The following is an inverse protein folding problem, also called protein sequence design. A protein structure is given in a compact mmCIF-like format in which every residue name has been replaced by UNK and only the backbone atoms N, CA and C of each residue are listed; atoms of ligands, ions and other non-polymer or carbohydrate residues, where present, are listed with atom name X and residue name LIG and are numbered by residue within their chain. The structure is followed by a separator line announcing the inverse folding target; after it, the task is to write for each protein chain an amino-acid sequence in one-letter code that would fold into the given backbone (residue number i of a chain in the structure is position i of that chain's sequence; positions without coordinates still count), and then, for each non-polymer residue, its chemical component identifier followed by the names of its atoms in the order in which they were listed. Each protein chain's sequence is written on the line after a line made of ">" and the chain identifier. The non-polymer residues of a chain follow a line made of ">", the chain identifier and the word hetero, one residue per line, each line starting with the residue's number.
data_IF_738397768535
#
_entry.id   IF_738397768535
#
_cell.length_a   1.000
_cell.length_b   1.000
_cell.length_c   1.000
_cell.angle_alpha   90.00
_cell.angle_beta   90.00
_cell.angle_gamma   90.00
#
_symmetry.space_group_name_H-M   'P 1'
#
loop_
_entity.id
_entity.type
_entity.pdbx_description
1 polymer ?
#
# COMPACT_ATOMS: atom_id res chain seq x y z
N UNK A 1 -30.14 18.37 3.45
CA UNK A 1 -28.62 17.51 3.51
C UNK A 1 -29.10 16.25 2.04
N UNK A 2 -30.07 15.48 1.70
CA UNK A 2 -30.26 15.86 0.55
C UNK A 2 -30.73 16.62 -0.53
N UNK A 3 -31.01 18.10 -0.31
CA UNK A 3 -31.73 18.69 -1.13
C UNK A 3 -29.86 19.82 -1.62
N UNK A 4 -28.84 19.69 -0.50
CA UNK A 4 -27.83 20.18 -1.38
C UNK A 4 -26.83 19.57 -2.44
N UNK A 5 -26.93 18.23 -1.87
CA UNK A 5 -25.94 17.08 -3.06
C UNK A 5 -26.87 17.29 -4.28
N UNK A 6 -28.56 16.77 -4.11
CA UNK A 6 -29.68 16.79 -5.82
C UNK A 6 -29.44 18.40 -5.77
N UNK A 7 -29.50 19.56 -5.53
CA UNK A 7 -29.36 20.63 -6.01
C UNK A 7 -27.62 20.59 -6.28
N UNK A 8 -26.39 20.21 -5.78
CA UNK A 8 -25.25 20.74 -6.85
C UNK A 8 -25.25 18.95 -7.93
N UNK A 9 -26.33 18.05 -7.92
CA UNK A 9 -26.00 17.42 -8.82
C UNK A 9 -26.96 17.79 -10.08
N UNK A 10 -28.10 18.30 -9.73
CA UNK A 10 -28.98 19.29 -10.61
C UNK A 10 -28.73 20.55 -11.39
N UNK A 11 -27.51 21.20 -10.53
CA UNK A 11 -26.75 22.33 -11.02
C UNK A 11 -25.64 21.74 -12.18
N UNK A 12 -24.95 20.94 -11.83
CA UNK A 12 -23.74 20.86 -11.99
C UNK A 12 -24.65 19.77 -14.09
N UNK A 13 -25.57 18.97 -13.81
CA UNK A 13 -26.55 18.71 -14.76
C UNK A 13 -26.94 19.70 -15.53
N UNK A 14 -27.73 20.64 -15.07
CA UNK A 14 -27.99 21.80 -15.84
C UNK A 14 -27.01 22.72 -16.29
N UNK A 15 -25.54 22.35 -16.26
CA UNK A 15 -24.46 23.35 -16.87
C UNK A 15 -23.94 22.32 -17.60
N UNK A 16 -24.20 21.06 -17.64
CA UNK A 16 -23.59 19.86 -18.58
C UNK A 16 -24.61 19.85 -19.91
N UNK A 17 -26.19 20.11 -19.27
CA UNK A 17 -27.33 20.53 -20.72
C UNK A 17 -26.69 21.47 -21.60
N UNK A 18 -26.44 22.94 -20.72
CA UNK A 18 -25.98 24.10 -21.25
C UNK A 18 -24.93 23.83 -22.25
N UNK A 19 -23.94 23.12 -21.55
CA UNK A 19 -22.82 23.22 -22.46
C UNK A 19 -22.44 22.14 -23.88
N UNK A 20 -23.82 21.42 -23.89
CA UNK A 20 -24.70 20.32 -24.69
C UNK A 20 -25.14 20.99 -26.02
N UNK A 21 -26.02 21.96 -25.38
CA UNK A 21 -26.87 23.22 -26.40
C UNK A 21 -26.13 23.94 -27.29
N UNK A 22 -25.17 24.23 -26.40
CA UNK A 22 -24.43 25.38 -27.00
C UNK A 22 -22.98 24.27 -27.97
N UNK A 23 -22.87 23.14 -27.39
CA UNK A 23 -21.72 22.48 -28.52
C UNK A 23 -23.31 22.57 -29.05
N UNK A 24 -24.05 21.60 -29.53
CA UNK A 24 -25.34 21.52 -30.57
C UNK A 24 -25.44 22.99 -31.61
N UNK A 25 -25.52 24.29 -31.07
CA UNK A 25 -25.99 25.44 -31.71
C UNK A 25 -23.91 25.35 -32.59
N UNK A 26 -23.23 25.46 -31.72
CA UNK A 26 -21.93 25.17 -32.33
C UNK A 26 -21.89 24.36 -33.43
N UNK A 27 -22.25 23.24 -33.56
CA UNK A 27 -22.24 22.05 -34.84
C UNK A 27 -23.22 22.25 -36.18
N UNK A 28 -24.17 23.29 -35.46
CA UNK A 28 -25.57 24.07 -36.55
C UNK A 28 -25.15 24.86 -37.19
N UNK A 29 -24.39 25.80 -36.50
CA UNK A 29 -23.19 26.98 -37.50
C UNK A 29 -21.83 26.63 -38.30
N UNK A 30 -21.69 25.05 -37.87
CA UNK A 30 -20.25 24.90 -38.33
C UNK A 30 -20.72 23.98 -39.67
N UNK A 31 -22.23 23.65 -39.59
CA UNK A 31 -22.89 22.80 -41.02
C UNK A 31 -22.48 21.51 -40.99
N UNK A 32 -21.97 20.60 -40.16
CA UNK A 32 -21.38 20.11 -40.11
C UNK A 32 -22.28 18.61 -39.29
N UNK A 33 -23.95 18.76 -40.15
CA UNK A 33 -24.25 17.09 -39.82
C UNK A 33 -25.59 17.32 -41.18
N UNK A 34 -25.86 16.82 -41.81
CA UNK A 34 -27.29 16.03 -42.53
C UNK A 34 -27.95 15.64 -41.67
N UNK A 35 -29.42 16.30 -41.04
CA UNK A 35 -30.17 15.35 -40.49
C UNK A 35 -31.10 14.85 -40.81
N UNK A 36 -31.06 13.28 -40.99
CA UNK A 36 -32.40 11.85 -41.35
C UNK A 36 -33.28 12.49 -40.87
N UNK A 37 -34.34 13.55 -41.43
CA UNK A 37 -35.60 13.59 -40.52
C UNK A 37 -36.52 12.23 -40.46
N UNK A 38 -36.94 12.01 -38.94
CA UNK A 38 -38.29 11.11 -39.72
C UNK A 38 -38.23 10.31 -38.15
N UNK A 39 -38.93 10.00 -37.51
CA UNK A 39 -40.04 9.60 -36.99
C UNK A 39 -41.05 10.35 -35.96
N UNK A 40 -42.71 10.59 -35.66
CA UNK A 40 -43.18 11.37 -35.32
C UNK A 40 -43.92 10.10 -34.34
N UNK A 41 -44.04 10.38 -33.08
CA UNK A 41 -44.86 9.36 -32.70
C UNK A 41 -45.10 9.89 -31.29
N UNK A 42 -46.63 10.94 -31.09
CA UNK A 42 -47.38 11.12 -30.33
C UNK A 42 -47.94 10.23 -29.57
N UNK A 43 -47.57 10.33 -28.64
CA UNK A 43 -48.70 9.71 -27.52
C UNK A 43 -48.62 10.42 -26.07
N UNK A 44 -49.29 11.05 -26.26
CA UNK A 44 -49.37 12.04 -24.43
C UNK A 44 -50.42 11.03 -23.55
N UNK A 45 -49.87 11.59 -22.49
CA UNK A 45 -50.44 10.43 -21.68
C UNK A 45 -49.77 11.17 -19.92
N UNK A 46 -50.76 12.39 -19.95
CA UNK A 46 -50.19 12.25 -18.64
C UNK A 46 -51.18 11.65 -17.42
N UNK A 47 -50.16 11.35 -16.44
CA UNK A 47 -50.84 11.07 -14.99
C UNK A 47 -50.02 12.14 -13.80
N UNK A 48 -50.31 13.14 -13.36
CA UNK A 48 -50.39 13.58 -11.99
C UNK A 48 -50.63 12.36 -11.06
N UNK A 49 -50.09 12.15 -10.17
CA UNK A 49 -50.72 11.85 -8.38
C UNK A 49 -49.71 12.05 -7.70
N UNK A 50 -49.88 13.13 -6.83
CA UNK A 50 -50.32 13.73 -5.75
C UNK A 50 -49.37 12.87 -4.42
N UNK A 51 -48.97 14.15 -4.36
CA UNK A 51 -47.85 14.14 -2.76
C UNK A 51 -49.00 14.66 -1.62
N UNK A 52 -48.87 13.40 -0.77
CA UNK A 52 -48.74 13.65 1.09
C UNK A 52 -48.30 14.19 1.58
N UNK A 53 -47.86 15.24 2.10
CA UNK A 53 -47.10 15.53 3.51
C UNK A 53 -48.46 15.07 4.46
N UNK A 54 -48.14 15.27 5.78
CA UNK A 54 -47.48 14.99 6.74
C UNK A 54 -47.63 14.32 8.22
N UNK A 55 -47.30 14.87 9.46
CA UNK A 55 -46.20 15.43 10.10
C UNK A 55 -45.29 14.73 10.61
N UNK A 56 -44.49 15.86 11.43
CA UNK A 56 -42.88 15.38 12.58
C UNK A 56 -44.19 15.57 14.08
N UNK A 57 -43.83 14.66 14.96
CA UNK A 57 -43.91 15.75 16.47
C UNK A 57 -42.68 14.89 17.18
N UNK A 58 -42.12 15.95 17.86
CA UNK A 58 -40.98 15.72 19.13
C UNK A 58 -40.89 14.58 19.81
N UNK A 59 -39.49 14.05 20.03
CA UNK A 59 -38.76 14.08 21.39
C UNK A 59 -38.70 13.77 22.34
N UNK A 60 -37.82 13.59 23.45
CA UNK A 60 -37.51 13.60 25.13
C UNK A 60 -37.13 12.25 25.33
N UNK A 61 -35.86 11.85 25.90
CA UNK A 61 -35.49 11.28 26.95
C UNK A 61 -35.08 9.54 26.88
N UNK A 62 -33.44 9.49 26.87
CA UNK A 62 -32.99 8.73 27.51
C UNK A 62 -33.42 7.04 28.38
N UNK A 63 -32.78 6.08 28.23
CA UNK A 63 -32.14 5.32 29.55
C UNK A 63 -31.37 4.45 28.65
N UNK A 64 -29.77 4.12 28.70
CA UNK A 64 -28.95 3.29 28.55
C UNK A 64 -29.71 1.75 29.03
N UNK A 65 -29.63 1.04 27.88
CA UNK A 65 -29.34 -0.43 28.06
C UNK A 65 -28.55 -1.17 27.08
N UNK A 66 -27.54 -1.78 27.69
CA UNK A 66 -27.02 -2.59 26.82
C UNK A 66 -27.60 -3.76 25.55
N UNK A 67 -27.16 -3.38 24.72
CA UNK A 67 -27.45 -4.03 23.76
C UNK A 67 -26.56 -4.29 22.00
N UNK A 68 -26.60 -5.05 21.00
CA UNK A 68 -25.67 -5.19 20.23
C UNK A 68 -25.24 -4.67 19.35
N UNK A 69 -23.91 -4.52 19.33
CA UNK A 69 -22.96 -3.49 18.25
C UNK A 69 -24.03 -2.97 17.55
N UNK A 70 -23.71 -1.91 17.50
CA UNK A 70 -24.62 -0.99 16.24
C UNK A 70 -24.37 -1.62 14.30
N UNK A 71 -25.61 -1.68 14.44
CA UNK A 71 -26.10 -2.60 12.89
C UNK A 71 -25.17 -1.37 12.26
N UNK A 72 -24.13 -1.45 11.19
CA UNK A 72 -23.72 -0.66 10.58
C UNK A 72 -24.36 -0.50 9.74
N UNK A 73 -24.79 0.58 9.27
CA UNK A 73 -25.98 0.50 8.08
C UNK A 73 -25.00 1.62 7.41
N UNK A 74 -24.20 1.10 6.49
CA UNK A 74 -23.62 2.28 5.57
C UNK A 74 -22.42 1.59 5.68
N UNK A 75 -21.45 1.90 4.39
CA UNK A 75 -20.30 1.81 3.98
C UNK A 75 -19.50 2.64 4.49
N UNK A 76 -18.27 2.16 5.26
CA UNK A 76 -17.29 3.11 5.71
C UNK A 76 -15.84 2.79 4.97
N UNK A 77 -15.37 4.25 5.55
CA UNK A 77 -13.95 4.30 4.62
C UNK A 77 -13.18 3.33 4.96
N UNK A 78 -13.49 2.56 6.08
CA UNK A 78 -12.31 1.57 6.33
C UNK A 78 -12.57 0.34 5.89
N UNK A 79 -13.76 -0.29 5.34
CA UNK A 79 -14.47 -1.15 4.70
C UNK A 79 -13.68 -1.40 3.30
N UNK A 80 -13.61 -0.55 2.71
CA UNK A 80 -12.37 -0.21 1.58
C UNK A 80 -11.31 -0.53 1.85
N UNK A 81 -10.24 0.23 2.97
CA UNK A 81 -8.95 0.70 2.44
C UNK A 81 -8.59 -0.30 3.99
N UNK A 82 -9.01 -0.70 4.80
CA UNK A 82 -8.30 -1.85 5.45
C UNK A 82 -8.09 -2.91 5.14
N UNK A 83 -7.34 -3.86 4.85
CA UNK A 83 -7.46 -4.83 4.73
C UNK A 83 -7.82 -5.86 5.52
N UNK A 84 -8.46 -6.83 5.03
CA UNK A 84 -9.19 -8.09 6.33
C UNK A 84 -7.93 -9.12 6.76
N UNK A 85 -8.62 -9.22 8.30
CA UNK A 85 -7.68 -9.83 8.96
C UNK A 85 -7.08 -10.83 8.79
N UNK A 86 -7.68 -11.86 7.50
CA UNK A 86 -6.84 -13.09 6.98
C UNK A 86 -6.02 -12.43 5.56
N UNK A 87 -5.74 -11.58 5.83
CA UNK A 87 -4.98 -10.84 4.66
C UNK A 87 -3.17 -11.20 4.76
N UNK A 88 -2.01 -11.32 3.78
CA UNK A 88 -1.48 -11.96 4.13
C UNK A 88 -0.13 -11.06 3.62
N UNK A 89 -0.49 -10.30 2.52
CA UNK A 89 0.27 -8.94 1.88
C UNK A 89 0.35 -8.25 2.76
N UNK A 90 1.45 -6.82 2.76
CA UNK A 90 1.53 -5.98 2.47
C UNK A 90 -0.30 -4.91 2.70
N UNK A 91 0.36 -4.15 4.22
CA UNK A 91 -1.39 -3.45 4.17
C UNK A 91 -1.95 -2.63 2.91
N UNK A 92 -0.29 -1.49 2.19
CA UNK A 92 0.25 -0.97 1.21
C UNK A 92 -0.42 -1.40 -0.09
N UNK A 93 -0.29 -2.79 -0.33
CA UNK A 93 -1.05 -3.51 -1.38
C UNK A 93 -2.62 -3.59 -1.69
N UNK A 94 -2.61 -3.56 -0.16
CA UNK A 94 -4.20 -3.73 -0.56
C UNK A 94 -4.47 -2.34 -0.77
N UNK A 95 -4.17 -1.47 -0.20
CA UNK A 95 -4.95 0.07 0.05
C UNK A 95 -4.47 0.54 -2.28
N UNK A 96 -3.38 0.33 -2.37
CA UNK A 96 -3.12 0.40 -3.99
C UNK A 96 -4.31 0.06 -4.94
N UNK A 97 -4.55 -1.43 -4.87
CA UNK A 97 -5.37 -2.78 -5.45
C UNK A 97 -7.32 -1.44 -5.22
N UNK A 98 -7.35 -1.48 -3.62
CA UNK A 98 -8.65 -0.80 -3.68
C UNK A 98 -9.01 0.48 -4.03
N UNK A 99 -7.99 1.09 -3.71
CA UNK A 99 -8.51 2.84 -5.07
C UNK A 99 -8.03 2.33 -6.33
N UNK A 100 -7.47 1.60 -7.15
CA UNK A 100 -7.58 1.43 -8.54
C UNK A 100 -8.87 0.58 -8.96
N UNK A 101 -9.61 -0.16 -7.87
CA UNK A 101 -11.00 -0.85 -8.39
C UNK A 101 -11.76 0.21 -8.33
N UNK A 102 -11.76 1.70 -7.63
CA UNK A 102 -12.51 2.64 -7.63
C UNK A 102 -12.42 3.20 -8.83
N UNK A 103 -11.04 3.35 -9.13
CA UNK A 103 -10.72 4.28 -11.07
C UNK A 103 -11.15 3.20 -11.64
N UNK A 104 -11.56 2.22 -12.06
CA UNK A 104 -11.97 0.52 -12.71
C UNK A 104 -12.84 0.73 -13.33
N UNK A 105 -13.23 1.03 -14.74
CA UNK A 105 -14.93 1.09 -15.41
C UNK A 105 -15.33 0.24 -15.67
N UNK A 106 -15.35 -1.09 -15.31
CA UNK A 106 -16.70 -1.97 -15.74
C UNK A 106 -16.69 -2.63 -14.10
N UNK A 107 -15.56 -2.27 -13.21
CA UNK A 107 -16.00 -2.34 -11.77
C UNK A 107 -16.97 -1.51 -11.21
N UNK A 108 -16.91 -0.24 -11.73
CA UNK A 108 -18.15 0.44 -11.42
C UNK A 108 -19.45 0.86 -12.02
N UNK A 109 -19.23 -0.09 -13.42
CA UNK A 109 -20.39 0.03 -14.17
C UNK A 109 -21.70 -1.26 -13.74
N UNK A 110 -20.48 -2.79 -14.61
CA UNK A 110 -21.12 -3.94 -14.46
C UNK A 110 -21.50 -4.39 -13.06
N UNK A 111 -23.20 -4.63 -13.10
CA UNK A 111 -23.89 -5.01 -12.50
C UNK A 111 -23.31 -6.29 -11.69
N UNK A 112 -23.56 -6.66 -10.54
CA UNK A 112 -23.47 -7.86 -10.10
C UNK A 112 -24.12 -9.49 -10.42
N UNK A 113 -25.53 -8.60 -10.93
CA UNK A 113 -26.65 -9.88 -11.63
C UNK A 113 -25.83 -10.62 -12.76
N UNK A 114 -25.45 -9.61 -13.32
CA UNK A 114 -25.00 -10.14 -14.89
C UNK A 114 -23.51 -10.93 -14.75
N UNK A 115 -22.69 -11.30 -13.77
CA UNK A 115 -21.62 -11.60 -13.70
C UNK A 115 -22.05 -13.21 -12.87
N UNK A 116 -23.14 -12.85 -11.66
CA UNK A 116 -23.68 -14.12 -11.09
C UNK A 116 -24.27 -14.57 -11.93
N UNK A 117 -25.10 -14.33 -12.84
CA UNK A 117 -25.44 -14.96 -14.42
C UNK A 117 -25.23 -15.28 -15.11
N UNK A 118 -23.63 -15.53 -15.40
CA UNK A 118 -22.64 -16.45 -16.15
C UNK A 118 -21.75 -17.25 -15.47
N UNK A 119 -22.47 -18.11 -15.73
CA UNK A 119 -21.80 -19.74 -15.13
C UNK A 119 -19.84 -20.21 -14.95
N UNK A 120 -19.75 -19.36 -16.73
CA UNK A 120 -18.09 -19.29 -16.92
C UNK A 120 -17.61 -18.70 -15.59
N UNK A 121 -18.21 -17.41 -15.91
CA UNK A 121 -17.16 -15.75 -14.69
C UNK A 121 -17.06 -16.59 -12.86
N UNK A 122 -18.40 -17.52 -12.51
CA UNK A 122 -18.90 -17.58 -11.40
C UNK A 122 -17.80 -18.63 -11.39
N UNK A 123 -17.62 -19.97 -12.23
CA UNK A 123 -17.30 -21.22 -11.51
C UNK A 123 -15.54 -20.61 -11.59
N UNK A 124 -15.36 -19.47 -12.47
CA UNK A 124 -13.79 -19.22 -12.07
C UNK A 124 -13.46 -17.90 -10.83
N UNK A 125 -14.50 -18.03 -10.13
CA UNK A 125 -14.87 -16.92 -9.45
C UNK A 125 -14.41 -17.49 -7.97
N UNK A 126 -15.73 -18.76 -7.71
CA UNK A 126 -15.83 -19.66 -6.69
C UNK A 126 -14.28 -20.31 -6.86
N UNK A 127 -13.53 -20.79 -7.88
CA UNK A 127 -12.32 -21.49 -7.76
C UNK A 127 -11.46 -20.43 -7.18
N UNK A 128 -11.58 -19.21 -7.32
CA UNK A 128 -10.14 -18.58 -7.27
C UNK A 128 -10.03 -17.89 -5.83
N UNK A 129 -11.55 -17.74 -4.87
CA UNK A 129 -11.65 -17.87 -3.35
C UNK A 129 -11.71 -19.24 -2.51
N UNK A 130 -11.90 -19.99 -3.61
CA UNK A 130 -11.71 -21.71 -3.45
C UNK A 130 -12.88 -21.98 -2.19
N UNK A 131 -14.07 -21.73 -2.79
CA UNK A 131 -15.53 -21.76 -2.41
C UNK A 131 -15.97 -22.68 -3.11
N UNK A 132 -16.77 -23.75 -2.44
CA UNK A 132 -17.89 -24.72 -3.35
C UNK A 132 -18.85 -24.83 -4.08
N UNK A 133 -19.90 -23.17 -3.98
CA UNK A 133 -20.52 -23.05 -4.92
C UNK A 133 -20.90 -21.42 -4.36
N UNK A 134 -21.61 -21.28 -5.50
CA UNK A 134 -22.42 -19.39 -5.50
C UNK A 134 -23.01 -18.88 -4.57
N UNK A 135 -23.60 -20.07 -3.62
CA UNK A 135 -24.33 -19.37 -2.32
C UNK A 135 -23.47 -18.91 -1.27
N UNK A 136 -21.61 -19.36 -1.30
CA UNK A 136 -21.20 -18.96 -0.59
C UNK A 136 -20.58 -17.90 -0.66
N UNK A 137 -21.02 -17.28 -1.82
CA UNK A 137 -20.70 -15.47 -2.25
C UNK A 137 -21.55 -14.70 -1.37
N UNK A 138 -21.06 -13.73 -0.92
CA UNK A 138 -21.45 -12.67 -0.79
C UNK A 138 -23.25 -12.33 -1.43
N UNK A 139 -24.09 -11.83 -0.91
CA UNK A 139 -25.24 -11.62 -1.48
C UNK A 139 -25.56 -10.38 -1.83
N UNK A 140 -26.03 -10.12 -3.18
CA UNK A 140 -26.09 -8.61 -3.85
C UNK A 140 -26.92 -7.66 -2.89
N UNK A 141 -26.38 -6.52 -2.24
CA UNK A 141 -26.57 -5.74 -1.08
C UNK A 141 -27.48 -4.60 -1.88
N UNK A 142 -28.43 -4.90 -0.99
CA UNK A 142 -29.63 -3.96 -1.09
C UNK A 142 -29.09 -2.37 -1.37
N UNK A 143 -29.24 -1.14 -1.80
CA UNK A 143 -29.28 0.08 -2.06
C UNK A 143 -28.56 0.70 -0.48
N UNK A 144 -29.97 0.21 0.60
CA UNK A 144 -30.45 1.09 1.65
C UNK A 144 -28.74 0.85 2.92
N UNK A 145 -28.23 -0.67 2.25
CA UNK A 145 -26.91 -1.43 2.55
C UNK A 145 -25.95 -0.35 1.97
N UNK A 146 -26.15 -0.11 0.95
CA UNK A 146 -24.79 0.29 0.40
C UNK A 146 -24.67 1.71 0.73
N UNK A 147 -25.31 2.13 1.30
CA UNK A 147 -24.67 3.81 1.63
C UNK A 147 -23.45 4.82 1.81
N UNK A 148 -22.94 5.17 1.54
CA UNK A 148 -21.48 5.29 2.07
C UNK A 148 -21.13 6.45 3.11
N UNK A 149 -20.90 5.99 3.81
CA UNK A 149 -20.45 6.83 5.25
C UNK A 149 -20.10 8.87 4.75
N UNK A 150 -20.60 9.64 5.47
CA UNK A 150 -19.70 10.79 5.60
C UNK A 150 -18.30 10.89 5.08
N UNK A 151 -17.44 10.07 6.31
CA UNK A 151 -16.26 9.74 6.00
C UNK A 151 -15.54 9.47 4.92
N UNK A 152 -16.06 8.28 3.74
CA UNK A 152 -15.88 8.10 2.77
C UNK A 152 -16.29 9.09 1.71
N UNK A 153 -17.19 9.63 1.87
CA UNK A 153 -17.68 11.03 0.70
C UNK A 153 -16.66 11.81 0.79
N UNK A 154 -16.08 12.86 2.07
CA UNK A 154 -15.00 13.71 2.86
C UNK A 154 -13.86 13.13 2.01
N UNK A 155 -13.19 11.81 2.05
CA UNK A 155 -12.25 10.96 1.36
C UNK A 155 -12.33 11.00 -0.05
N UNK A 156 -13.23 10.86 -0.15
CA UNK A 156 -13.75 10.85 -1.98
C UNK A 156 -13.46 12.61 -2.57
N UNK A 157 -13.97 13.16 -2.01
CA UNK A 157 -14.10 14.46 -2.09
C UNK A 157 -12.19 15.30 -1.97
N UNK A 158 -11.33 14.39 -1.64
CA UNK A 158 -10.00 14.92 -0.88
C UNK A 158 -9.35 14.66 -2.07
N UNK A 159 -9.73 13.22 -2.57
CA UNK A 159 -9.07 12.54 -3.75
C UNK A 159 -9.00 13.00 -5.00
N UNK A 160 -8.64 14.07 -5.56
CA UNK A 160 -9.23 14.84 -6.64
C UNK A 160 -9.77 13.97 -8.22
N UNK A 161 -8.52 12.42 -8.14
CA UNK A 161 -8.62 11.37 -9.32
C UNK A 161 -10.08 10.96 -9.34
N UNK A 162 -10.22 10.14 -8.16
CA UNK A 162 -11.23 9.53 -7.64
C UNK A 162 -12.58 10.40 -7.75
N UNK A 163 -12.78 11.24 -7.55
CA UNK A 163 -13.94 12.57 -7.54
C UNK A 163 -14.26 12.52 -8.97
N UNK A 164 -13.03 13.05 -9.67
CA UNK A 164 -13.02 13.07 -11.38
C UNK A 164 -13.50 11.98 -12.47
N UNK A 165 -13.04 10.78 -11.57
CA UNK A 165 -13.23 9.56 -11.98
C UNK A 165 -15.19 9.43 -12.00
N UNK A 166 -15.29 9.20 -10.90
CA UNK A 166 -16.81 8.96 -10.19
C UNK A 166 -17.82 9.99 -11.24
N UNK A 167 -17.23 11.53 -11.16
CA UNK A 167 -18.15 12.64 -11.53
C UNK A 167 -18.30 12.27 -13.21
N UNK A 168 -17.46 11.74 -14.20
CA UNK A 168 -17.45 11.41 -15.43
C UNK A 168 -17.97 10.42 -15.98
N UNK A 169 -18.16 8.59 -14.50
CA UNK A 169 -18.63 7.79 -15.05
C UNK A 169 -20.08 7.93 -14.41
N UNK A 170 -20.59 7.85 -13.46
CA UNK A 170 -22.53 7.68 -12.83
C UNK A 170 -23.04 8.49 -13.81
N UNK A 171 -23.03 10.28 -14.31
CA UNK A 171 -24.39 10.44 -14.82
C UNK A 171 -24.14 10.06 -15.94
N UNK A 172 -23.48 9.23 -16.81
CA UNK A 172 -23.52 8.97 -17.76
C UNK A 172 -23.57 7.46 -18.20
N UNK A 173 -23.42 6.38 -17.08
CA UNK A 173 -23.91 5.15 -17.74
C UNK A 173 -24.31 4.60 -16.06
N UNK A 174 -24.69 4.86 -15.09
CA UNK A 174 -24.97 4.19 -14.27
C UNK A 174 -25.26 5.18 -12.57
N UNK A 175 -27.13 5.14 -12.08
CA UNK A 175 -27.31 5.79 -11.21
C UNK A 175 -26.09 5.82 -10.04
N UNK A 176 -25.97 6.54 -9.10
CA UNK A 176 -25.39 6.88 -7.77
C UNK A 176 -25.66 5.62 -7.33
N UNK A 177 -27.15 4.87 -6.98
CA UNK A 177 -27.43 3.85 -6.44
C UNK A 177 -26.62 2.55 -6.61
N UNK A 178 -26.86 2.45 -8.52
CA UNK A 178 -25.82 1.51 -8.72
C UNK A 178 -24.17 1.22 -8.82
N UNK A 179 -24.18 2.66 -8.98
CA UNK A 179 -22.63 2.85 -8.82
C UNK A 179 -22.34 2.19 -7.08
N UNK A 180 -23.02 2.62 -5.93
CA UNK A 180 -22.53 1.46 -4.87
C UNK A 180 -22.88 0.23 -4.48
N UNK A 181 -24.11 -0.05 -5.03
CA UNK A 181 -24.17 -0.88 -5.24
C UNK A 181 -23.26 -2.49 -5.67
N UNK A 182 -22.75 -1.88 -6.84
CA UNK A 182 -21.67 -2.64 -7.80
C UNK A 182 -20.42 -2.33 -7.16
N UNK A 183 -20.26 -1.41 -6.46
CA UNK A 183 -18.92 -1.43 -5.41
C UNK A 183 -18.73 -1.81 -4.51
N UNK A 184 -19.78 -1.82 -3.54
CA UNK A 184 -19.85 -2.71 -2.13
C UNK A 184 -19.82 -4.15 -2.45
N UNK A 185 -20.50 -5.06 -3.51
CA UNK A 185 -20.78 -6.23 -3.51
C UNK A 185 -19.40 -6.47 -3.92
N UNK A 186 -18.41 -6.11 -4.88
CA UNK A 186 -17.30 -5.96 -4.95
C UNK A 186 -16.01 -6.08 -3.73
N UNK A 187 -16.18 -5.16 -3.30
CA UNK A 187 -15.20 -5.40 -1.89
C UNK A 187 -16.04 -6.25 -0.59
N UNK A 188 -17.10 -6.42 -0.64
CA UNK A 188 -17.46 -8.19 -0.08
C UNK A 188 -16.63 -9.28 -0.57
N UNK A 189 -16.55 -9.32 -1.71
CA UNK A 189 -16.12 -10.22 -2.22
C UNK A 189 -14.30 -10.19 -2.08
N UNK A 190 -13.60 -8.97 -2.13
CA UNK A 190 -12.46 -8.67 -2.20
C UNK A 190 -11.53 -8.93 -1.02
N UNK A 191 -12.83 -8.92 -0.01
CA UNK A 191 -12.60 -9.10 1.59
C UNK A 191 -12.54 -10.48 2.04
N UNK A 192 -12.57 -11.43 1.11
CA UNK A 192 -12.34 -13.09 1.18
C UNK A 192 -11.44 -13.36 0.03
N UNK A 193 -10.32 -12.22 -0.39
CA UNK A 193 -9.49 -12.52 -0.37
C UNK A 193 -8.23 -12.74 0.09
N UNK A 194 -7.49 -13.09 0.26
CA UNK A 194 -6.06 -13.71 1.06
C UNK A 194 -4.79 -12.86 1.15
N UNK A 195 -4.71 -12.43 -0.49
CA UNK A 195 -3.31 -11.92 -0.83
C UNK A 195 -3.50 -11.08 -1.84
N UNK A 196 -2.41 -10.10 -2.50
CA UNK A 196 -2.56 -9.34 -3.66
C UNK A 196 -2.96 -10.23 -4.81
N UNK A 197 -2.03 -11.26 -5.25
CA UNK A 197 -2.47 -12.10 -6.41
C UNK A 197 -3.47 -12.50 -6.59
N UNK A 198 -4.51 -12.88 -5.53
CA UNK A 198 -5.51 -13.61 -5.58
C UNK A 198 -6.83 -12.80 -5.95
N UNK A 199 -6.59 -11.43 -5.19
CA UNK A 199 -6.75 -10.17 -5.26
C UNK A 199 -7.31 -9.68 -6.89
N UNK A 200 -5.98 -9.36 -7.68
CA UNK A 200 -6.11 -9.11 -8.59
C UNK A 200 -6.75 -10.14 -9.48
N UNK A 201 -6.70 -11.18 -9.57
CA UNK A 201 -7.22 -12.32 -10.44
C UNK A 201 -8.59 -11.97 -10.40
N UNK A 202 -9.17 -11.80 -9.30
CA UNK A 202 -10.59 -11.61 -8.83
C UNK A 202 -11.23 -10.15 -9.14
N UNK A 203 -10.52 -9.21 -9.17
CA UNK A 203 -10.95 -7.89 -9.62
C UNK A 203 -10.97 -7.86 -11.47
N UNK A 204 -9.73 -9.30 -11.87
CA UNK A 204 -9.56 -9.35 -13.34
C UNK A 204 -11.38 -9.99 -13.44
N UNK A 205 -11.65 -10.60 -13.06
CA UNK A 205 -12.89 -11.68 -13.31
C UNK A 205 -14.21 -10.91 -13.20
N UNK A 206 -14.29 -10.11 -12.27
CA UNK A 206 -15.66 -9.01 -11.44
C UNK A 206 -15.41 -7.96 -12.78
N UNK A 207 -14.35 -7.49 -13.04
CA UNK A 207 -14.39 -6.57 -14.46
C UNK A 207 -14.35 -7.19 -15.64
N UNK A 208 -14.74 -8.47 -15.89
CA UNK A 208 -15.15 -8.94 -17.42
C UNK A 208 -16.14 -8.67 -17.34
N UNK A 209 -16.96 -8.38 -18.54
CA UNK A 209 -17.90 -8.23 -19.32
C UNK A 209 -18.54 -9.70 -19.70
N UNK A 210 -19.84 -10.32 -19.21
CA UNK A 210 -20.99 -11.12 -19.44
C UNK A 210 -20.90 -11.33 -21.04
N UNK A 211 -21.01 -12.15 -21.72
CA UNK A 211 -21.19 -12.29 -22.97
C UNK A 211 -21.31 -10.91 -23.74
N UNK A 212 -20.14 -10.30 -24.31
CA UNK A 212 -19.90 -9.32 -25.09
C UNK A 212 -21.18 -9.55 -26.32
N UNK A 213 -21.98 -9.96 -26.83
CA UNK A 213 -22.75 -9.80 -27.79
C UNK A 213 -23.95 -9.61 -27.41
N UNK A 214 -24.98 -8.36 -28.55
CA UNK A 214 -26.19 -8.23 -28.32
C UNK A 214 -26.95 -9.09 -27.98
N UNK A 215 -27.95 -8.88 -28.00
CA UNK A 215 -29.45 -10.12 -28.05
C UNK A 215 -30.05 -10.41 -29.72
N UNK A 216 -29.09 -10.04 -30.83
CA UNK A 216 -29.21 -10.23 -31.84
C UNK A 216 -28.21 -10.95 -32.65
N UNK A 217 -27.33 -11.39 -31.80
CA UNK A 217 -25.57 -12.29 -31.86
C UNK A 217 -25.14 -11.17 -33.01
N UNK A 218 -25.24 -9.96 -32.75
CA UNK A 218 -23.88 -9.28 -33.61
C UNK A 218 -23.23 -8.92 -32.08
N UNK A 219 -22.19 -8.58 -32.69
CA UNK A 219 -20.96 -7.82 -32.11
C UNK A 219 -21.50 -6.37 -31.30
N UNK A 220 -21.99 -5.68 -30.28
CA UNK A 220 -22.29 -4.40 -30.04
C UNK A 220 -21.23 -3.05 -30.41
N UNK A 221 -21.80 -2.11 -31.14
CA UNK A 221 -21.16 -1.05 -31.79
C UNK A 221 -21.20 -0.17 -30.37
N UNK A 222 -21.39 -0.60 -29.69
CA UNK A 222 -21.62 0.40 -28.03
C UNK A 222 -20.19 0.00 -27.47
N UNK A 223 -18.83 1.27 -28.13
CA UNK A 223 -17.48 0.93 -26.52
C UNK A 223 -18.80 1.41 -25.01
N UNK A 224 -19.04 0.69 -24.66
CA UNK A 224 -19.47 0.55 -23.12
C UNK A 224 -18.66 -0.33 -22.66
N UNK A 225 -17.93 -1.00 -21.75
CA UNK A 225 -17.12 -1.90 -21.42
C UNK A 225 -15.83 -3.02 -21.79
N UNK A 226 -15.69 -1.80 -23.07
CA UNK A 226 -13.97 -2.35 -23.52
C UNK A 226 -13.19 -1.46 -23.68
N UNK A 227 -12.30 -0.73 -22.43
CA UNK A 227 -10.87 -1.19 -22.75
C UNK A 227 -10.36 -2.34 -23.10
N UNK A 228 -8.91 -2.23 -23.51
CA UNK A 228 -8.31 -3.70 -23.02
C UNK A 228 -7.50 -3.50 -21.57
N UNK A 229 -8.43 -3.90 -20.98
CA UNK A 229 -8.40 -4.17 -19.31
C UNK A 229 -7.13 -5.18 -19.41
N UNK A 230 -6.80 -5.69 -20.05
CA UNK A 230 -5.55 -6.62 -20.22
C UNK A 230 -4.14 -6.16 -19.96
N UNK A 231 -4.42 -4.67 -20.59
CA UNK A 231 -3.16 -3.68 -20.29
C UNK A 231 -3.04 -3.16 -18.62
N UNK A 232 -4.27 -2.73 -18.39
CA UNK A 232 -4.69 -2.13 -16.99
C UNK A 232 -3.96 -2.87 -15.96
N UNK A 233 -4.50 -4.37 -16.01
CA UNK A 233 -4.10 -5.64 -14.97
C UNK A 233 -2.65 -5.97 -15.40
N UNK A 234 -2.34 -5.96 -16.60
CA UNK A 234 -0.99 -6.17 -16.40
C UNK A 234 0.06 -5.40 -16.11
N UNK A 235 -0.27 -4.01 -15.99
CA UNK A 235 0.10 -2.67 -15.11
C UNK A 235 0.01 -2.72 -13.97
N UNK A 236 -0.75 -2.99 -13.75
CA UNK A 236 -1.18 -3.46 -11.73
C UNK A 236 -0.43 -4.76 -11.35
N UNK A 237 -0.64 -5.36 -11.91
CA UNK A 237 0.73 -6.64 -11.62
C UNK A 237 2.56 -6.23 -11.51
N UNK A 238 2.54 -5.16 -12.66
CA UNK A 238 3.68 -4.95 -12.58
C UNK A 238 4.18 -3.97 -11.48
N UNK A 239 3.45 -3.22 -11.24
CA UNK A 239 3.54 -2.12 -10.22
C UNK A 239 3.65 -2.63 -8.97
N UNK A 240 2.97 -3.99 -8.46
CA UNK A 240 2.49 -4.98 -7.60
C UNK A 240 4.07 -5.47 -7.42
N UNK A 241 4.42 -6.05 -8.84
CA UNK A 241 6.12 -7.02 -8.49
C UNK A 241 7.01 -6.29 -8.25
N UNK A 242 7.19 -4.97 -8.72
CA UNK A 242 7.84 -3.90 -8.61
C UNK A 242 8.09 -3.16 -7.71
N UNK A 243 7.58 -3.23 -6.82
CA UNK A 243 7.34 -2.93 -5.33
C UNK A 243 7.43 -4.00 -4.21
N UNK A 244 7.30 -4.91 -4.89
CA UNK A 244 7.68 -6.22 -4.09
C UNK A 244 9.38 -6.76 -4.26
N UNK A 245 9.57 -6.41 -5.44
CA UNK A 245 10.88 -6.12 -5.72
C UNK A 245 12.10 -4.95 -4.73
N UNK A 246 11.40 -3.54 -5.00
CA UNK A 246 12.33 -2.66 -4.20
C UNK A 246 11.68 -3.08 -2.48
N UNK A 247 10.48 -3.47 -1.80
CA UNK A 247 10.36 -4.14 -0.62
C UNK A 247 11.73 -4.94 -0.41
N UNK A 248 11.74 -5.99 -0.95
CA UNK A 248 13.06 -7.21 -0.61
C UNK A 248 14.37 -6.74 -1.03
N UNK A 249 14.48 -5.74 -1.62
CA UNK A 249 16.12 -5.38 -2.09
C UNK A 249 16.37 -4.76 -0.78
N UNK A 250 15.68 -3.59 -0.23
CA UNK A 250 15.55 -2.73 1.02
C UNK A 250 15.70 -3.47 2.07
N UNK A 251 14.78 -4.51 2.07
CA UNK A 251 15.28 -5.49 3.31
C UNK A 251 16.70 -6.11 3.24
N UNK A 252 17.05 -6.40 2.00
CA UNK A 252 18.41 -7.25 1.87
C UNK A 252 19.58 -6.10 1.92
N UNK A 253 19.20 -4.54 1.75
CA UNK A 253 20.24 -3.66 2.31
C UNK A 253 20.09 -3.66 3.92
N UNK A 254 19.18 -3.51 4.35
CA UNK A 254 19.14 -3.08 5.25
C UNK A 254 19.82 -4.03 6.61
N UNK A 255 19.34 -5.34 6.37
CA UNK A 255 19.79 -6.41 6.50
C UNK A 255 21.69 -6.35 6.75
N UNK A 256 21.89 -6.55 5.31
CA UNK A 256 23.37 -5.69 5.48
C UNK A 256 24.16 -5.01 5.89
N UNK A 257 23.62 -3.85 5.99
CA UNK A 257 23.86 -2.88 6.55
C UNK A 257 24.06 -3.15 8.20
N UNK A 258 23.11 -3.94 8.97
CA UNK A 258 23.10 -4.06 10.46
C UNK A 258 24.06 -5.34 10.62
N UNK A 259 24.04 -5.72 9.83
CA UNK A 259 25.25 -6.82 10.08
C UNK A 259 26.50 -6.64 10.50
N UNK A 260 27.31 -5.81 8.86
CA UNK A 260 28.22 -5.33 8.97
C UNK A 260 28.51 -4.44 10.05
N UNK A 261 27.50 -3.75 10.42
CA UNK A 261 27.29 -2.73 12.15
C UNK A 261 28.15 -3.97 12.72
N UNK A 262 27.19 -4.23 13.40
CA UNK A 262 27.18 -5.43 14.22
C UNK A 262 29.04 -5.76 14.11
N UNK A 263 29.75 -6.70 13.23
CA UNK A 263 30.86 -7.13 13.37
C UNK A 263 31.95 -6.10 13.48
N UNK A 264 31.74 -4.63 12.90
CA UNK A 264 32.71 -3.91 13.76
C UNK A 264 32.83 -2.99 14.57
N UNK A 265 31.52 -3.55 15.56
CA UNK A 265 31.06 -2.59 16.94
C UNK A 265 31.87 -3.82 17.79
N UNK A 266 31.65 -5.24 17.15
CA UNK A 266 32.15 -6.25 18.37
C UNK A 266 34.09 -5.79 17.94
N UNK A 267 34.53 -5.82 16.95
CA UNK A 267 35.87 -5.66 16.76
C UNK A 267 36.44 -3.79 17.47
N UNK A 268 35.82 -2.93 17.26
CA UNK A 268 35.57 -2.11 17.65
C UNK A 268 35.73 -1.95 19.56
N UNK A 269 34.59 -2.26 20.28
CA UNK A 269 34.70 -2.98 21.58
C UNK A 269 35.88 -3.85 22.05
N UNK A 270 36.73 -5.07 21.43
CA UNK A 270 38.05 -5.50 21.36
C UNK A 270 39.11 -4.41 21.25
N UNK A 271 39.47 -3.90 20.76
CA UNK A 271 39.72 -3.03 20.26
C UNK A 271 40.32 -2.00 21.36
N UNK A 272 38.70 -1.26 22.02
CA UNK A 272 38.95 -0.29 22.99
C UNK A 272 39.44 -1.48 24.16
N UNK A 273 38.99 -2.11 24.70
CA UNK A 273 39.48 -2.62 25.72
C UNK A 273 40.89 -2.97 25.64
N UNK A 274 41.90 -3.07 24.61
CA UNK A 274 43.38 -3.42 24.51
C UNK A 274 43.69 -1.92 24.69
N UNK A 275 42.78 -0.46 24.10
CA UNK A 275 43.59 0.69 24.03
C UNK A 275 43.19 1.02 25.53
N UNK A 276 42.62 0.46 26.27
CA UNK A 276 42.28 0.81 27.77
C UNK A 276 42.82 0.13 28.93
N UNK A 277 43.55 -1.08 28.62
CA UNK A 277 44.74 -1.62 28.90
C UNK A 277 46.04 -1.17 28.62
N UNK A 278 46.30 -0.37 27.51
CA UNK A 278 47.53 0.00 27.18
C UNK A 278 48.52 -1.36 26.46
N UNK A 279 47.98 -2.03 25.78
CA UNK A 279 48.50 -3.45 25.92
C UNK A 279 48.42 -3.45 24.20
N UNK A 280 49.88 -3.35 23.84
CA UNK A 280 50.54 -3.46 22.55
C UNK A 280 51.44 -4.38 22.29
N UNK A 281 49.93 -5.93 21.91
CA UNK A 281 50.33 -7.50 21.71
C UNK A 281 50.24 -7.39 20.21
N UNK A 282 50.62 -8.60 19.65
CA UNK A 282 50.37 -8.62 18.50
C UNK A 282 48.39 -9.38 18.30
N UNK A 283 47.98 -9.61 19.49
CA UNK A 283 46.37 -9.71 19.05
C UNK A 283 45.66 -8.60 19.19
N UNK A 284 46.80 -6.85 19.64
CA UNK A 284 46.24 -6.03 19.34
C UNK A 284 46.60 -5.36 17.44
N UNK A 285 47.77 -5.69 17.39
CA UNK A 285 47.99 -5.69 16.25
C UNK A 285 46.59 -6.13 15.36
N UNK A 286 46.44 -7.43 15.19
CA UNK A 286 45.49 -7.92 14.70
C UNK A 286 44.17 -7.60 14.37
N UNK A 287 43.62 -7.24 16.01
CA UNK A 287 42.18 -6.77 16.34
C UNK A 287 42.09 -5.02 15.20
N UNK A 288 43.71 -4.40 15.80
CA UNK A 288 43.43 -2.86 14.50
C UNK A 288 43.17 -3.39 13.09
N UNK A 289 43.94 -4.68 12.71
CA UNK A 289 43.86 -4.59 11.04
C UNK A 289 42.52 -5.18 10.61
N UNK A 290 42.22 -5.91 12.06
CA UNK A 290 40.20 -6.02 11.40
C UNK A 290 39.55 -5.17 11.62
N UNK A 291 39.78 -3.86 12.51
CA UNK A 291 39.05 -2.81 12.59
C UNK A 291 39.36 -1.99 11.34
N UNK A 292 40.57 -1.75 10.92
CA UNK A 292 41.05 -1.12 9.46
C UNK A 292 40.11 -1.70 8.61
N UNK A 293 40.26 -3.47 8.27
CA UNK A 293 39.65 -3.64 7.35
C UNK A 293 37.33 -3.48 7.37
N UNK A 294 37.55 -3.57 8.52
CA UNK A 294 35.62 -2.97 8.75
C UNK A 294 35.65 -1.60 8.07
N UNK A 295 36.67 -0.64 8.68
CA UNK A 295 36.19 0.66 8.52
C UNK A 295 36.24 1.05 6.60
N UNK A 296 37.02 0.30 6.19
CA UNK A 296 37.36 0.60 4.59
C UNK A 296 35.97 -0.29 4.28
N UNK A 297 36.03 -1.19 5.06
CA UNK A 297 34.67 -1.86 4.25
C UNK A 297 32.91 -1.06 4.82
N UNK A 298 32.65 -0.75 5.62
CA UNK A 298 31.78 0.40 5.91
C UNK A 298 31.88 1.94 4.96
N UNK A 299 32.90 2.32 4.68
CA UNK A 299 33.55 3.21 3.80
C UNK A 299 32.68 2.62 2.13
N UNK A 300 33.06 1.64 2.07
CA UNK A 300 32.56 1.61 0.40
C UNK A 300 30.80 1.51 0.52
N UNK A 301 30.56 0.94 1.67
CA UNK A 301 28.30 0.38 1.84
C UNK A 301 28.37 2.30 1.65
N UNK A 302 28.85 2.68 2.73
CA UNK A 302 28.32 4.44 2.74
C UNK A 302 28.44 4.87 0.98
N UNK A 303 29.58 5.04 0.44
CA UNK A 303 29.95 5.27 -0.79
C UNK A 303 28.19 4.29 -1.90
N UNK A 304 27.76 3.46 -1.62
CA UNK A 304 27.00 2.71 -2.28
C UNK A 304 25.79 3.28 -2.17
N UNK A 305 25.55 3.27 -0.95
CA UNK A 305 23.79 3.76 -0.78
C UNK A 305 24.17 5.48 -0.87
N UNK A 306 24.93 6.29 -0.80
CA UNK A 306 24.62 7.37 -1.41
C UNK A 306 24.80 7.31 -3.58
N UNK A 307 24.97 6.75 -3.34
CA UNK A 307 25.01 6.69 -5.21
C UNK A 307 23.57 5.93 -5.70
N UNK A 308 23.26 5.28 -4.50
CA UNK A 308 21.90 5.07 -4.89
C UNK A 308 20.47 6.06 -3.86
N UNK A 309 20.83 6.94 -3.23
CA UNK A 309 20.00 7.74 -3.03
C UNK A 309 18.97 7.80 -3.15
N UNK A 310 18.63 8.05 -4.72
CA UNK A 310 16.96 8.22 -5.43
C UNK A 310 15.78 6.69 -4.89
N UNK A 311 16.84 6.17 -5.16
CA UNK A 311 16.12 4.36 -4.63
C UNK A 311 16.14 4.45 -3.16
N UNK A 312 16.40 4.74 -2.56
CA UNK A 312 16.91 4.99 -0.86
C UNK A 312 15.32 5.69 -0.59
N UNK A 313 15.23 6.98 -1.47
CA UNK A 313 14.30 7.85 -0.56
C UNK A 313 13.99 7.91 0.64
N UNK A 314 12.87 7.97 1.51
CA UNK A 314 12.83 8.33 2.81
C UNK A 314 12.95 7.40 3.62
N UNK A 315 13.96 6.41 3.22
CA UNK A 315 13.99 5.35 4.17
C UNK A 315 14.79 5.12 5.45
N UNK A 316 15.06 4.57 6.07
CA UNK A 316 16.05 4.21 6.99
C UNK A 316 17.54 4.04 7.14
N UNK A 317 17.78 4.04 5.32
CA UNK A 317 19.09 3.92 4.70
C UNK A 317 19.74 5.31 4.31
N UNK A 318 18.57 6.15 4.05
CA UNK A 318 19.01 8.06 3.25
C UNK A 318 20.04 8.36 3.73
N UNK A 319 20.78 8.37 3.00
CA UNK A 319 22.25 9.34 3.58
C UNK A 319 21.87 11.01 4.27
N UNK A 320 20.94 11.42 4.05
CA UNK A 320 20.55 12.32 4.62
C UNK A 320 19.75 12.66 6.11
N UNK A 321 18.58 11.43 6.20
CA UNK A 321 18.13 11.39 7.41
C UNK A 321 17.84 10.10 7.99
N UNK A 322 18.52 9.34 7.52
CA UNK A 322 17.90 8.04 7.65
C UNK A 322 18.96 7.46 8.85
N UNK A 323 17.91 7.11 9.96
CA UNK A 323 18.54 6.57 11.11
C UNK A 323 20.20 5.82 11.50
N UNK A 324 19.63 4.81 10.40
CA UNK A 324 20.74 3.36 10.01
C UNK A 324 21.58 3.59 9.12
N UNK A 325 22.00 4.59 8.14
CA UNK A 325 22.90 5.23 7.84
C UNK A 325 23.29 5.88 8.13
N UNK A 326 22.89 6.87 9.79
CA UNK A 326 23.70 7.99 10.83
C UNK A 326 23.99 6.87 11.56
N UNK A 327 23.78 5.44 12.00
CA UNK A 327 24.63 4.65 12.72
C UNK A 327 25.83 4.25 11.95
N UNK A 328 25.73 3.80 10.57
CA UNK A 328 26.59 3.48 10.25
C UNK A 328 27.92 4.48 10.20
N UNK A 329 27.47 5.89 9.93
CA UNK A 329 28.22 7.02 9.95
C UNK A 329 29.02 7.00 11.44
N UNK A 330 28.47 6.81 12.16
CA UNK A 330 29.23 7.35 13.82
C UNK A 330 30.04 5.66 13.74
N UNK A 331 29.50 4.90 13.74
CA UNK A 331 30.42 3.45 13.98
C UNK A 331 31.65 3.67 12.88
N UNK A 332 31.81 4.14 11.80
CA UNK A 332 33.24 4.32 10.77
C UNK A 332 33.65 5.64 11.72
N UNK A 333 33.39 6.51 12.06
CA UNK A 333 34.05 7.70 12.67
C UNK A 333 34.43 7.13 14.18
N UNK A 334 33.58 6.08 15.34
CA UNK A 334 34.83 5.88 16.14
C UNK A 334 35.58 4.66 15.93
N UNK A 335 35.85 3.75 14.77
CA UNK A 335 36.94 3.21 14.01
C UNK A 335 37.96 3.97 14.08
N UNK A 336 37.73 5.42 13.03
CA UNK A 336 38.84 5.68 12.82
C UNK A 336 39.41 6.85 14.19
N UNK A 337 38.67 6.76 15.22
CA UNK A 337 39.18 7.78 15.90
C UNK A 337 40.14 6.52 16.76
N UNK A 338 39.35 5.59 17.41
CA UNK A 338 39.90 4.42 17.89
C UNK A 338 41.50 4.02 17.42
N UNK A 339 41.28 3.74 16.16
CA UNK A 339 42.54 3.48 15.27
C UNK A 339 43.49 4.46 15.37
N UNK A 340 43.45 5.56 15.45
CA UNK A 340 44.47 6.54 15.32
C UNK A 340 44.77 7.02 17.10
N UNK A 341 44.14 6.49 18.25
CA UNK A 341 44.39 5.97 19.50
C UNK A 341 45.49 4.64 19.47
N UNK A 342 44.78 4.18 18.80
CA UNK A 342 46.21 2.95 19.09
C UNK A 342 47.14 2.79 18.64
N UNK A 343 47.36 3.43 17.34
CA UNK A 343 48.51 4.11 16.57
C UNK A 343 49.31 4.86 17.35
N UNK A 344 48.89 5.80 17.68
CA UNK A 344 49.30 6.94 18.97
C UNK A 344 50.25 6.21 20.21
N UNK A 345 49.72 5.15 20.59
CA UNK A 345 50.06 4.26 21.96
C UNK A 345 50.98 3.60 21.59
N UNK A 346 51.30 2.98 19.96
CA UNK A 346 52.72 1.93 19.08
C UNK A 346 53.44 2.67 19.06
N UNK A 347 53.50 4.33 18.31
CA UNK A 347 54.35 5.21 18.72
C UNK A 347 54.96 5.79 19.74
N UNK A 348 54.82 5.60 20.74
CA UNK A 348 55.35 5.60 22.26
C UNK A 348 55.33 7.38 22.68
N UNK A 349 54.20 7.86 22.07
CA UNK A 349 53.74 9.10 21.88
C UNK A 349 52.80 9.59 23.67
N UNK A 350 53.46 9.58 25.13
CA UNK A 350 52.26 9.19 25.95
C UNK A 350 51.69 10.38 26.21
N UNK A 351 51.82 11.82 25.46
CA UNK A 351 51.09 13.54 25.57
C UNK A 351 49.65 13.17 25.67
N UNK A 352 48.69 12.83 24.61
CA UNK A 352 47.77 12.36 23.81
C UNK A 352 46.80 11.13 24.60
N UNK A 353 47.24 10.15 25.38
CA UNK A 353 46.46 9.35 25.30
C UNK A 353 46.13 9.89 26.66
N UNK A 354 45.18 11.18 26.98
CA UNK A 354 44.21 11.50 28.53
C UNK A 354 42.78 11.74 27.81
N UNK A 355 42.27 10.35 27.00
CA UNK A 355 40.75 10.58 27.44
C UNK A 355 40.47 10.87 28.63
N UNK A 356 40.04 12.47 29.01
CA UNK A 356 39.13 12.61 29.87
C UNK A 356 37.96 11.79 30.02
N UNK A 357 38.11 11.11 30.70
CA UNK A 357 36.72 10.46 31.02
C UNK A 357 35.75 11.57 32.17
N UNK A 358 34.99 12.46 31.47
CA UNK A 358 34.22 12.87 31.95
C UNK A 358 33.39 11.99 32.56
N UNK A 359 32.91 11.37 33.82
CA UNK A 359 32.03 11.02 34.62
C UNK A 359 30.72 11.44 34.60
N UNK A 360 29.74 11.13 33.79
CA UNK A 360 28.08 11.65 33.92
C UNK A 360 27.60 10.96 32.94
N UNK A 361 27.06 10.07 33.68
CA UNK A 361 25.79 9.47 32.78
C UNK A 361 25.98 7.76 32.26
N UNK A 362 25.66 7.00 33.09
CA UNK A 362 24.94 5.45 33.24
C UNK A 362 23.93 5.77 32.01
N UNK A 363 23.68 5.61 30.90
CA UNK A 363 22.06 4.79 30.55
C UNK A 363 22.80 3.61 29.54
N UNK A 364 23.22 2.64 30.83
CA UNK A 364 22.59 1.54 30.37
C UNK A 364 21.68 0.56 29.60
N UNK A 365 21.56 0.74 28.20
CA UNK A 365 20.76 -0.25 27.76
C UNK A 365 20.48 -1.71 27.90
N UNK A 366 19.41 -1.68 28.77
CA UNK A 366 19.03 -3.17 29.44
C UNK A 366 18.67 -3.75 28.05
N UNK A 367 19.19 -4.60 27.18
CA UNK A 367 19.12 -5.87 26.93
C UNK A 367 18.24 -6.74 27.98
N UNK A 368 16.61 -7.00 27.64
CA UNK A 368 15.87 -8.10 28.74
C UNK A 368 16.49 -9.71 27.83
N UNK A 369 17.42 -9.98 28.51
CA UNK A 369 17.68 -11.59 28.86
C UNK A 369 16.99 -12.13 29.29
N UNK A 370 15.70 -13.53 28.71
CA UNK A 370 15.00 -14.37 29.77
C UNK A 370 15.83 -15.18 29.93
N UNK A 371 15.83 -15.24 31.26
CA UNK A 371 16.04 -17.16 31.90
C UNK A 371 15.96 -18.13 30.96
N UNK A 372 16.96 -18.72 30.98
CA UNK A 372 16.82 -20.51 31.21
C UNK A 372 18.47 -21.15 30.90
N UNK A 373 19.08 -21.46 32.44
CA UNK A 373 20.35 -21.68 32.44
C UNK A 373 20.42 -22.77 32.16
N UNK A 374 22.03 -23.06 31.98
CA UNK A 374 22.49 -24.51 32.55
C UNK A 374 23.93 -24.04 32.37
N UNK A 375 24.65 -24.30 33.85
CA UNK A 375 26.24 -23.76 34.21
C UNK A 375 26.50 -25.25 33.05
N UNK A 376 27.41 -24.48 32.07
CA UNK A 376 28.84 -25.33 31.35
C UNK A 376 30.06 -24.31 31.93
N UNK A 377 30.82 -24.77 32.20
CA UNK A 377 32.56 -24.64 32.60
C UNK A 377 33.11 -25.00 31.60
N UNK A 378 33.16 -24.05 30.52
CA UNK A 378 34.39 -24.30 29.55
C UNK A 378 34.68 -22.87 28.85
N UNK A 379 36.30 -23.01 29.21
CA UNK A 379 37.13 -22.56 28.86
C UNK A 379 36.92 -22.00 27.37
N UNK A 380 36.36 -21.30 26.88
CA UNK A 380 36.47 -20.56 25.61
C UNK A 380 37.41 -19.51 25.22
N UNK A 381 38.48 -20.57 24.40
CA UNK A 381 39.50 -20.27 24.16
C UNK A 381 38.91 -19.22 22.72
N UNK A 382 39.01 -18.13 22.50
CA UNK A 382 38.46 -17.11 21.89
C UNK A 382 39.61 -17.14 20.59
N UNK A 383 39.23 -18.03 19.54
CA UNK A 383 40.18 -17.66 18.36
C UNK A 383 39.85 -16.92 17.21
N UNK A 384 40.19 -16.01 17.01
CA UNK A 384 40.29 -14.82 16.32
C UNK A 384 40.05 -15.73 14.63
N UNK A 385 38.81 -16.04 14.16
CA UNK A 385 38.73 -16.41 12.76
C UNK A 385 38.85 -15.58 12.23
N UNK A 386 39.89 -15.72 11.24
CA UNK A 386 40.32 -14.53 10.12
C UNK A 386 40.20 -15.09 8.83
N UNK A 387 39.71 -14.27 7.92
CA UNK A 387 38.68 -14.10 6.72
C UNK A 387 39.21 -15.04 5.59
N UNK A 388 40.60 -15.75 5.63
CA UNK A 388 41.59 -16.72 4.65
C UNK A 388 41.65 -17.75 4.77
N UNK A 389 40.73 -18.24 5.82
CA UNK A 389 40.89 -19.93 6.44
C UNK A 389 39.50 -20.71 6.28
N UNK A 390 38.42 -19.87 5.25
CA UNK A 390 37.91 -20.58 4.84
C UNK A 390 37.69 -20.56 3.04
N UNK A 391 38.80 -20.06 2.11
CA UNK A 391 39.28 -20.54 1.24
C UNK A 391 40.16 -22.05 0.70
N UNK A 392 40.41 -23.23 2.00
CA UNK A 392 41.45 -24.02 1.62
C UNK A 392 40.67 -25.50 1.99
N UNK A 393 39.15 -25.69 1.35
CA UNK A 393 39.11 -26.74 1.52
C UNK A 393 37.95 -27.05 0.34
N UNK A 394 38.36 -27.13 -0.51
CA UNK A 394 37.91 -27.40 -2.29
C UNK A 394 39.20 -28.36 -2.86
N UNK A 395 39.69 -29.82 -2.96
CA UNK A 395 40.33 -30.64 -3.72
C UNK A 395 39.37 -31.67 -3.80
#
# INVERSE_FOLDING_TARGET
>A
MFDALSALVETASAKAKLLTEEGYELVKQTGMLELEEGYDDTNCGTTEVNCKKTPATECVTSKEVEGPCPVVTGVTKDQFFLPPSQWESPAEEWSLLAESALMEENSCIIPPERIVGEESLVSKLCGLLNVDSIEKLPEIPRFRDCKPSQELVDWLMLETECIEFRSLLVPRYVSDEQYWINTCWRFLIYRMCRNGNQLLDVMEVVSTEPNPVDTTGVLRKKRIGVPNNATHWKKMRETINCRREMAAWMEEQISTVQHEIELALSNLQLLTNIIMKRETTELGDSVSESCKYHKAKLDRLMGKLRLQREKLGDSILCPENGPLFAQLVNVNDQLREKLEVYASLLSGNPSECRENVSHGGHEEVTLKTSTSGKDHDDTTVFEAVLPWEQEGEEG
#
